data_IF_089799820925
#
_entry.id   IF_089799820925
#
_cell.length_a   1.000
_cell.length_b   1.000
_cell.length_c   1.000
_cell.angle_alpha   90.00
_cell.angle_beta   90.00
_cell.angle_gamma   90.00
#
_symmetry.space_group_name_H-M   'P 1'
#
loop_
_entity.id
_entity.type
_entity.pdbx_description
1 polymer ?
#
# COMPACT_ATOMS: atom_id res chain seq x y z
N UNK A 1 -39.98 -22.55 -54.96
CA UNK A 1 -39.62 -24.09 -55.86
C UNK A 1 -38.04 -23.47 -56.76
N UNK A 2 -37.19 -24.41 -56.44
CA UNK A 2 -35.77 -24.22 -56.61
C UNK A 2 -35.20 -22.50 -57.33
N UNK A 3 -33.77 -22.27 -56.64
CA UNK A 3 -32.39 -23.25 -56.34
C UNK A 3 -31.42 -22.47 -56.45
N UNK A 4 -30.43 -22.21 -55.53
CA UNK A 4 -29.00 -21.66 -55.77
C UNK A 4 -28.45 -20.77 -56.90
N UNK A 5 -27.64 -19.62 -56.23
CA UNK A 5 -26.31 -19.31 -56.62
C UNK A 5 -25.46 -18.87 -55.97
N UNK A 6 -24.06 -19.02 -55.99
CA UNK A 6 -23.15 -18.66 -55.40
C UNK A 6 -22.73 -17.10 -55.03
N UNK A 7 -22.51 -16.72 -53.62
CA UNK A 7 -21.21 -15.52 -53.79
C UNK A 7 -19.75 -15.93 -53.26
N UNK A 8 -18.46 -15.34 -53.44
CA UNK A 8 -17.97 -15.68 -52.89
C UNK A 8 -17.48 -15.21 -51.51
N UNK A 9 -16.27 -16.09 -50.47
CA UNK A 9 -15.61 -14.91 -49.73
C UNK A 9 -14.87 -14.35 -49.64
N UNK A 10 -14.74 -12.72 -49.07
CA UNK A 10 -13.49 -11.82 -49.66
C UNK A 10 -12.83 -11.84 -47.93
N UNK A 11 -11.81 -12.22 -47.91
CA UNK A 11 -10.63 -12.98 -46.86
C UNK A 11 -10.38 -11.48 -45.79
N UNK A 12 -10.38 -11.65 -44.73
CA UNK A 12 -9.73 -10.33 -43.75
C UNK A 12 -8.42 -9.96 -44.01
N UNK A 13 -7.82 -8.65 -44.64
CA UNK A 13 -6.90 -7.99 -44.93
C UNK A 13 -6.25 -7.74 -43.43
N UNK A 14 -5.04 -8.89 -43.38
CA UNK A 14 -3.90 -8.73 -42.28
C UNK A 14 -3.25 -7.71 -42.32
N UNK A 15 -3.27 -6.67 -41.53
CA UNK A 15 -2.28 -5.05 -41.66
C UNK A 15 -1.04 -5.59 -40.65
N UNK A 16 -0.10 -5.15 -41.34
CA UNK A 16 1.58 -5.90 -41.17
C UNK A 16 1.70 -5.43 -39.47
N UNK A 17 2.00 -6.52 -39.04
CA UNK A 17 2.61 -6.12 -37.16
C UNK A 17 4.43 -5.16 -37.03
N UNK A 18 4.73 -4.54 -38.26
CA UNK A 18 6.13 -4.18 -38.24
C UNK A 18 6.28 -3.19 -37.48
N UNK A 19 5.37 -2.12 -37.03
CA UNK A 19 5.16 -1.00 -36.15
C UNK A 19 5.07 -0.69 -34.97
N UNK A 20 5.03 -1.64 -34.18
CA UNK A 20 5.07 -1.41 -32.93
C UNK A 20 5.75 -1.74 -31.82
N UNK A 21 7.08 -2.52 -31.64
CA UNK A 21 7.93 -2.83 -31.59
C UNK A 21 9.09 -1.59 -31.01
N UNK A 22 8.72 -0.66 -31.98
CA UNK A 22 9.94 0.70 -31.80
C UNK A 22 9.10 1.75 -30.42
N UNK A 23 8.50 1.65 -29.78
CA UNK A 23 7.75 2.82 -28.94
C UNK A 23 7.72 2.68 -27.73
N UNK A 24 7.77 1.01 -27.52
CA UNK A 24 8.42 0.06 -26.19
C UNK A 24 9.77 0.88 -25.83
N UNK A 25 10.39 0.94 -26.87
CA UNK A 25 12.03 1.10 -25.78
C UNK A 25 12.59 2.39 -25.72
N UNK A 26 11.61 3.41 -26.08
CA UNK A 26 11.74 5.24 -25.64
C UNK A 26 11.20 5.25 -24.14
N UNK A 27 10.06 4.49 -23.77
CA UNK A 27 10.01 4.67 -22.33
C UNK A 27 10.91 4.24 -21.09
N UNK A 28 11.78 3.16 -21.55
CA UNK A 28 12.68 2.69 -20.57
C UNK A 28 13.63 3.71 -19.67
N UNK A 29 13.72 4.66 -20.58
CA UNK A 29 15.32 5.29 -20.41
C UNK A 29 15.58 7.04 -19.17
N UNK A 30 13.77 6.82 -18.66
CA UNK A 30 14.26 8.09 -17.71
C UNK A 30 13.83 7.75 -16.43
N UNK A 31 13.28 6.00 -15.85
CA UNK A 31 13.54 5.81 -14.71
C UNK A 31 14.33 5.83 -13.64
N UNK A 32 14.86 7.14 -13.26
CA UNK A 32 16.08 6.37 -12.22
C UNK A 32 16.02 5.22 -11.47
N UNK A 33 16.80 4.85 -10.93
CA UNK A 33 16.90 3.54 -10.11
C UNK A 33 16.62 3.38 -8.94
N UNK A 34 15.72 2.81 -9.29
CA UNK A 34 14.96 2.36 -8.09
C UNK A 34 14.72 1.11 -7.52
N UNK A 35 15.12 0.37 -6.50
CA UNK A 35 15.39 -0.80 -5.64
C UNK A 35 13.88 -0.73 -4.85
N UNK A 36 13.31 -2.03 -4.98
CA UNK A 36 12.08 -2.47 -4.18
C UNK A 36 12.54 -3.55 -3.36
N UNK A 37 12.48 -3.53 -1.78
CA UNK A 37 12.28 -4.14 -1.00
C UNK A 37 11.66 -4.32 -0.38
N UNK A 38 10.88 -5.90 -0.30
CA UNK A 38 9.39 -6.21 -0.30
C UNK A 38 9.79 -7.99 0.97
N UNK A 39 9.19 -7.63 1.49
CA UNK A 39 9.14 -9.18 2.84
C UNK A 39 7.97 -8.77 3.68
N UNK A 40 7.52 -10.53 3.54
CA UNK A 40 5.90 -10.62 4.41
C UNK A 40 6.15 -11.72 5.17
N UNK A 41 6.06 -11.86 6.60
CA UNK A 41 5.70 -12.68 7.49
C UNK A 41 4.50 -12.73 7.73
N UNK A 42 3.74 -14.09 7.95
CA UNK A 42 2.39 -13.89 8.08
C UNK A 42 2.37 -15.38 9.33
N UNK A 43 1.59 -15.00 10.41
CA UNK A 43 1.56 -16.05 11.40
C UNK A 43 0.41 -16.19 12.52
N UNK A 44 -0.50 -17.24 12.34
CA UNK A 44 -1.32 -17.57 12.75
C UNK A 44 -1.99 -18.55 14.38
N UNK A 45 -2.13 -18.27 15.30
CA UNK A 45 -2.33 -19.15 16.95
C UNK A 45 -3.82 -18.82 16.98
N UNK A 46 -4.11 -20.38 17.21
CA UNK A 46 -5.66 -20.36 17.43
C UNK A 46 -5.82 -19.74 19.23
N UNK A 47 -7.20 -19.28 19.67
CA UNK A 47 -7.05 -18.58 20.71
C UNK A 47 -8.49 -19.30 21.61
N UNK A 48 -8.34 -19.42 22.67
CA UNK A 48 -9.72 -20.06 22.99
C UNK A 48 -10.73 -18.46 23.84
N UNK A 49 -11.79 -18.27 22.73
CA UNK A 49 -12.88 -17.34 23.34
C UNK A 49 -13.13 -17.72 24.51
N UNK A 50 -12.97 -16.33 25.09
CA UNK A 50 -13.72 -16.63 26.59
C UNK A 50 -15.27 -15.38 26.74
N UNK A 51 -15.92 -15.11 27.94
CA UNK A 51 -17.49 -14.69 27.62
C UNK A 51 -17.89 -13.41 26.74
N UNK A 52 -16.66 -12.49 25.88
CA UNK A 52 -16.79 -11.48 24.83
C UNK A 52 -15.80 -11.78 23.91
N UNK A 53 -16.64 -12.53 22.99
CA UNK A 53 -16.10 -12.69 21.71
C UNK A 53 -14.86 -11.68 21.23
N UNK A 54 -13.73 -11.85 20.98
CA UNK A 54 -13.06 -10.87 19.95
C UNK A 54 -13.41 -9.78 18.73
N UNK A 55 -14.36 -10.90 18.21
CA UNK A 55 -14.86 -10.10 17.02
C UNK A 55 -15.86 -9.13 17.87
N UNK A 56 -16.44 -9.18 18.83
CA UNK A 56 -17.35 -8.00 19.43
C UNK A 56 -16.82 -7.14 19.29
N UNK A 57 -15.64 -7.29 19.82
CA UNK A 57 -14.46 -5.73 20.39
C UNK A 57 -14.28 -4.85 19.32
N UNK A 58 -13.81 -6.01 18.07
CA UNK A 58 -12.71 -5.33 17.30
C UNK A 58 -14.29 -4.60 16.11
N UNK A 59 -15.45 -5.19 16.41
CA UNK A 59 -16.25 -4.42 14.96
C UNK A 59 -16.55 -2.98 16.14
N UNK A 60 -16.16 -2.56 17.41
CA UNK A 60 -16.24 -0.90 17.68
C UNK A 60 -15.40 -0.29 16.55
N UNK A 61 -16.32 1.27 16.81
CA UNK A 61 -15.41 2.28 16.25
C UNK A 61 -13.83 2.24 16.34
N UNK A 62 -12.89 2.08 15.79
CA UNK A 62 -11.34 2.20 15.76
C UNK A 62 -10.99 4.07 16.70
N UNK A 63 -12.04 4.46 16.86
CA UNK A 63 -11.70 5.27 17.75
C UNK A 63 -11.91 5.34 19.20
N UNK A 64 -12.95 4.18 19.67
CA UNK A 64 -13.14 3.79 20.43
C UNK A 64 -11.77 2.75 21.68
N UNK A 65 -10.92 2.28 20.70
CA UNK A 65 -9.94 1.51 21.04
C UNK A 65 -8.65 1.96 20.58
N UNK A 66 -7.60 2.16 21.44
CA UNK A 66 -6.11 2.87 20.17
C UNK A 66 -5.48 1.20 20.11
N UNK A 67 -6.23 1.10 18.53
CA UNK A 67 -5.61 0.62 17.14
C UNK A 67 -4.18 0.50 17.48
N UNK A 68 -3.21 1.58 17.70
CA UNK A 68 -1.61 1.57 17.29
C UNK A 68 -1.03 2.06 18.33
N UNK A 69 0.35 0.92 18.23
CA UNK A 69 1.19 1.33 19.59
C UNK A 69 2.03 1.89 19.44
N UNK A 70 2.41 3.33 20.16
CA UNK A 70 3.12 4.43 19.47
C UNK A 70 3.73 5.03 20.36
N UNK A 71 4.86 5.45 20.64
CA UNK A 71 5.02 6.62 21.38
C UNK A 71 4.00 7.96 21.69
N UNK A 72 3.80 8.34 20.74
CA UNK A 72 2.85 9.60 20.39
C UNK A 72 1.90 9.21 19.67
N UNK A 73 0.53 9.32 19.62
CA UNK A 73 -0.27 9.63 18.43
C UNK A 73 -0.84 10.85 18.66
N UNK A 74 -1.02 11.72 17.68
CA UNK A 74 -1.66 13.09 17.46
C UNK A 74 -3.24 12.63 16.64
N UNK A 75 -4.64 13.12 16.96
CA UNK A 75 -5.50 13.01 15.89
C UNK A 75 -5.68 14.12 14.63
N UNK A 76 -5.54 13.65 13.86
CA UNK A 76 -5.65 14.83 12.64
C UNK A 76 -7.33 15.17 11.90
N UNK A 77 -7.64 13.80 12.34
CA UNK A 77 -8.91 14.24 11.88
C UNK A 77 -9.92 13.38 12.43
N UNK A 78 -11.28 12.59 12.14
CA UNK A 78 -12.11 11.74 12.68
C UNK A 78 -11.33 10.32 12.49
N UNK A 79 -10.64 10.04 11.23
CA UNK A 79 -10.23 8.56 10.83
C UNK A 79 -8.46 8.43 11.06
N UNK A 80 -8.21 9.52 10.68
CA UNK A 80 -6.79 9.85 10.71
C UNK A 80 -5.73 9.98 11.40
N UNK A 81 -4.71 9.49 11.94
CA UNK A 81 -4.06 9.73 13.06
C UNK A 81 -2.73 9.43 12.24
N UNK A 82 -1.62 10.55 13.56
CA UNK A 82 -0.37 11.10 13.35
C UNK A 82 0.36 9.84 14.48
N UNK A 83 0.89 8.90 14.30
CA UNK A 83 1.86 8.04 15.06
C UNK A 83 3.09 8.18 14.76
N UNK A 84 3.67 8.82 16.09
CA UNK A 84 5.64 8.83 16.16
C UNK A 84 5.80 7.45 16.71
N UNK A 85 6.19 6.47 16.20
CA UNK A 85 6.11 5.05 16.26
C UNK A 85 6.76 4.98 17.86
N UNK A 86 8.37 5.13 17.83
CA UNK A 86 9.60 4.99 18.30
C UNK A 86 10.62 5.56 17.99
N UNK A 87 11.32 6.46 18.82
CA UNK A 87 12.56 6.91 18.61
C UNK A 87 13.93 5.87 18.64
N UNK A 88 14.51 5.45 17.43
CA UNK A 88 15.55 4.39 17.79
C UNK A 88 16.98 5.31 17.16
N UNK A 89 18.41 5.00 18.09
CA UNK A 89 19.56 5.67 18.18
C UNK A 89 20.18 4.70 17.83
N UNK A 90 21.14 4.82 16.65
CA UNK A 90 21.94 3.74 16.04
C UNK A 90 23.69 4.91 15.97
N UNK A 91 24.44 4.41 16.36
CA UNK A 91 25.51 5.45 16.58
C UNK A 91 25.30 7.31 17.16
N UNK A 92 25.65 7.81 15.59
CA UNK A 92 25.57 9.14 15.77
C UNK A 92 24.17 9.69 14.85
N UNK A 93 23.52 8.44 14.81
CA UNK A 93 22.16 9.06 14.00
C UNK A 93 20.83 8.32 14.69
N UNK A 94 20.10 9.21 14.69
CA UNK A 94 18.95 8.97 15.65
C UNK A 94 17.78 9.10 14.39
N UNK A 95 16.49 8.52 15.00
CA UNK A 95 15.39 8.19 14.11
C UNK A 95 14.09 7.98 14.37
N UNK A 96 12.79 9.12 14.14
CA UNK A 96 11.72 8.63 14.66
C UNK A 96 11.03 8.51 13.47
N UNK A 97 10.51 7.74 13.34
CA UNK A 97 9.07 7.29 12.04
C UNK A 97 7.75 8.09 12.48
N UNK A 98 7.16 8.95 11.75
CA UNK A 98 6.47 9.05 11.43
C UNK A 98 5.53 9.17 10.73
N UNK A 99 3.93 7.99 11.46
CA UNK A 99 3.58 8.01 10.24
C UNK A 99 2.17 8.35 10.63
N UNK A 100 1.68 8.79 9.50
CA UNK A 100 0.20 9.38 8.85
C UNK A 100 -0.93 7.79 8.33
N UNK A 101 -1.92 7.43 8.83
CA UNK A 101 -2.22 6.52 8.80
C UNK A 101 -4.02 7.10 8.91
N UNK A 102 -4.64 6.02 8.08
CA UNK A 102 -6.17 5.93 8.10
C UNK A 102 -6.65 4.87 8.47
N UNK A 103 -7.92 5.08 9.34
CA UNK A 103 -8.29 3.95 10.28
C UNK A 103 -10.13 3.82 9.32
N UNK A 104 -9.96 2.49 8.45
CA UNK A 104 -11.69 2.64 8.01
C UNK A 104 -12.01 1.51 8.91
N UNK A 105 -13.64 1.49 8.99
CA UNK A 105 -14.37 0.51 9.31
C UNK A 105 -14.30 -0.76 9.03
N UNK A 106 -14.40 -1.96 9.00
CA UNK A 106 -14.80 -3.12 7.86
C UNK A 106 -16.09 -3.90 8.89
N UNK A 107 -16.40 -5.20 8.04
CA UNK A 107 -17.95 -5.89 8.81
C UNK A 107 -17.10 -6.30 9.89
N UNK A 108 -16.11 -6.83 10.16
CA UNK A 108 -14.87 -7.87 11.06
C UNK A 108 -13.78 -7.02 11.31
N UNK A 109 -13.88 -5.96 11.53
CA UNK A 109 -12.43 -5.44 12.22
C UNK A 109 -12.50 -3.60 11.90
N UNK A 110 -10.87 -3.27 11.51
CA UNK A 110 -10.60 -2.15 11.08
C UNK A 110 -9.53 -2.19 9.87
N UNK A 111 -9.35 -1.73 8.71
CA UNK A 111 -8.23 -1.68 8.21
C UNK A 111 -7.39 -0.05 8.28
N UNK A 112 -6.18 -0.54 8.77
CA UNK A 112 -5.33 0.89 9.15
C UNK A 112 -4.42 1.08 7.61
N UNK A 113 -4.75 1.63 6.86
CA UNK A 113 -4.06 1.90 5.69
C UNK A 113 -3.07 3.19 6.00
N UNK A 114 -1.95 2.97 5.37
CA UNK A 114 -0.77 3.74 5.33
C UNK A 114 -0.60 4.74 4.42
N UNK A 115 -1.18 6.23 4.75
CA UNK A 115 -1.14 7.53 4.03
C UNK A 115 0.46 7.70 3.87
N UNK A 116 1.08 8.05 4.58
CA UNK A 116 2.55 8.54 4.25
C UNK A 116 3.00 8.28 5.23
N UNK A 117 4.59 8.17 4.84
CA UNK A 117 5.62 7.66 6.46
C UNK A 117 7.00 8.90 6.06
N UNK A 118 7.18 9.39 7.23
CA UNK A 118 8.29 10.12 7.32
C UNK A 118 9.29 9.52 8.10
N UNK A 119 10.60 9.85 8.16
CA UNK A 119 11.59 10.00 8.98
C UNK A 119 11.76 11.33 9.74
N UNK A 120 11.57 11.49 10.94
CA UNK A 120 12.31 13.02 12.11
C UNK A 120 13.55 12.47 12.53
N UNK A 121 14.09 13.22 13.14
CA UNK A 121 15.71 13.27 14.00
C UNK A 121 16.96 13.36 13.28
N UNK A 122 18.02 13.03 13.40
CA UNK A 122 18.71 13.88 12.60
C UNK A 122 19.18 14.01 11.34
N UNK A 123 19.69 15.17 10.63
CA UNK A 123 19.52 15.77 9.68
C UNK A 123 19.71 14.61 8.46
N UNK A 124 20.94 13.87 8.49
CA UNK A 124 21.05 12.91 7.48
C UNK A 124 19.81 12.13 7.01
N UNK A 125 18.76 11.43 7.88
CA UNK A 125 17.39 10.62 8.20
C UNK A 125 16.77 11.67 7.19
N UNK A 126 16.46 13.04 7.67
CA UNK A 126 15.02 13.82 7.43
C UNK A 126 15.74 14.05 6.04
N UNK A 127 16.64 14.28 5.30
CA UNK A 127 16.83 14.29 4.10
C UNK A 127 16.86 13.62 3.21
N UNK A 128 16.67 12.14 3.71
CA UNK A 128 16.39 11.29 2.84
C UNK A 128 14.52 10.86 2.87
N UNK A 129 13.84 11.71 3.21
CA UNK A 129 12.46 11.54 2.72
C UNK A 129 11.76 10.89 1.68
N UNK A 130 12.38 11.69 0.71
CA UNK A 130 11.77 11.93 -0.88
C UNK A 130 12.07 10.89 -1.62
N UNK A 131 13.50 10.19 -1.08
CA UNK A 131 13.77 8.75 -1.86
C UNK A 131 13.38 7.34 -0.95
N UNK A 132 12.34 7.37 -0.10
CA UNK A 132 11.69 6.54 -0.16
C UNK A 132 10.53 6.48 0.46
N UNK A 133 9.44 5.35 -0.20
CA UNK A 133 8.01 5.48 -0.32
C UNK A 133 7.46 4.33 0.00
N UNK A 134 7.07 3.84 1.33
CA UNK A 134 6.60 3.20 2.42
C UNK A 134 5.19 2.50 1.96
N UNK A 135 4.47 1.31 2.12
CA UNK A 135 3.03 0.96 2.17
C UNK A 135 3.47 -0.28 2.79
N UNK A 136 2.17 0.05 3.77
CA UNK A 136 1.85 -0.99 4.39
C UNK A 136 1.05 -2.01 4.31
#
# INVERSE_FOLDING_TARGET
>A
MALLSSTPRLSSISIPRSHQRRAAAAAAVLSTPKARFEAKRTESTSVRQLQRPLLEYMRLPASQYSVLDAERIERVDDSTFRCYVYRFKFFSFEVCPVLVVRVDEEPYGCCIRLLSCKLEGSPIVVAQNEKFSGVL
#
